data_IF_218865638083
#
_entry.id   IF_218865638083
#
_cell.length_a   1.000
_cell.length_b   1.000
_cell.length_c   1.000
_cell.angle_alpha   90.00
_cell.angle_beta   90.00
_cell.angle_gamma   90.00
#
_symmetry.space_group_name_H-M   'P 1'
#
loop_
_entity.id
_entity.type
_entity.pdbx_description
1 polymer ?
#
# COMPACT_ATOMS: atom_id res chain seq x y z
N UNK A 1 -4.67 18.89 -15.85
CA UNK A 1 -5.77 19.22 -14.86
C UNK A 1 -4.45 19.15 -13.53
N UNK A 2 -4.57 19.51 -12.57
CA UNK A 2 -4.38 19.12 -11.33
C UNK A 2 -5.42 17.49 -10.99
N UNK A 3 -4.18 16.76 -11.05
CA UNK A 3 -4.27 15.33 -10.18
C UNK A 3 -3.84 15.17 -9.06
N UNK A 4 -4.85 14.12 -8.29
CA UNK A 4 -4.32 13.59 -7.41
C UNK A 4 -4.56 11.49 -6.92
N UNK A 5 -3.37 10.84 -6.22
CA UNK A 5 -2.52 9.89 -6.21
C UNK A 5 -3.96 9.55 -4.86
N UNK A 6 -4.67 8.75 -4.90
CA UNK A 6 -5.20 8.20 -3.72
C UNK A 6 -5.48 6.58 -3.38
N UNK A 7 -5.16 6.03 -2.56
CA UNK A 7 -5.43 4.85 -2.34
C UNK A 7 -5.38 4.66 -0.96
N UNK A 8 -6.90 3.22 -1.33
CA UNK A 8 -7.78 2.38 -0.08
C UNK A 8 -7.32 1.22 -0.77
N UNK A 9 -6.37 0.76 1.06
CA UNK A 9 -5.97 -0.46 0.37
C UNK A 9 -6.76 -1.63 1.65
N UNK A 10 -7.66 -2.55 1.39
CA UNK A 10 -7.94 -3.15 2.09
C UNK A 10 -7.36 -4.46 2.61
N UNK A 11 -7.07 -4.87 3.95
CA UNK A 11 -6.11 -6.44 4.09
C UNK A 11 -7.40 -6.63 4.87
N UNK A 12 -7.60 -8.66 4.90
CA UNK A 12 -8.35 -9.29 5.60
C UNK A 12 -7.72 -9.78 6.53
N UNK A 13 -6.63 -9.47 7.16
CA UNK A 13 -6.19 -9.74 8.16
C UNK A 13 -6.23 -8.74 9.09
N UNK A 14 -5.58 -9.41 10.48
CA UNK A 14 -5.32 -8.25 11.58
C UNK A 14 -3.58 -7.58 11.46
N UNK A 15 -3.37 -6.38 11.72
CA UNK A 15 -2.38 -5.97 11.34
C UNK A 15 -1.77 -5.37 12.90
N UNK A 16 -0.86 -5.25 13.39
CA UNK A 16 0.02 -4.64 14.18
C UNK A 16 -0.20 -2.99 13.92
N UNK A 17 0.33 -2.29 14.99
CA UNK A 17 0.61 -1.06 14.44
C UNK A 17 1.60 -0.48 14.01
N UNK A 18 2.88 -1.80 14.09
CA UNK A 18 3.95 -1.50 13.12
C UNK A 18 3.58 -2.11 11.76
N UNK A 19 2.62 -3.45 11.62
CA UNK A 19 2.76 -3.46 10.60
C UNK A 19 1.91 -2.73 9.66
N UNK A 20 0.71 -1.97 10.56
CA UNK A 20 0.07 -1.31 9.59
C UNK A 20 1.20 0.39 8.65
N UNK A 21 2.16 0.57 9.33
CA UNK A 21 3.13 1.72 9.36
C UNK A 21 3.72 1.34 8.14
N UNK A 22 4.08 -0.07 8.04
CA UNK A 22 5.27 -0.91 6.92
C UNK A 22 3.93 -0.79 5.67
N UNK A 23 2.30 -1.01 6.09
CA UNK A 23 1.86 -1.32 4.85
C UNK A 23 1.48 0.34 4.13
N UNK A 24 1.53 1.04 4.45
CA UNK A 24 1.76 2.52 4.19
C UNK A 24 2.77 2.97 3.39
N UNK A 25 4.06 2.47 4.21
CA UNK A 25 5.62 2.74 3.38
C UNK A 25 5.41 1.82 2.28
N UNK A 26 4.88 0.41 2.32
CA UNK A 26 4.82 -0.54 0.82
C UNK A 26 4.05 0.09 -0.23
N UNK A 27 3.07 0.03 0.16
CA UNK A 27 2.04 1.42 -0.93
C UNK A 27 2.43 2.05 -1.52
N UNK A 28 3.24 2.90 -0.92
CA UNK A 28 3.88 4.36 -1.43
C UNK A 28 4.71 3.65 -1.87
N UNK A 29 6.09 2.92 -1.65
CA UNK A 29 6.91 2.50 -2.52
C UNK A 29 6.37 1.67 -3.56
N UNK A 30 5.46 0.99 -3.97
CA UNK A 30 4.62 0.33 -5.23
C UNK A 30 4.21 1.54 -6.10
N UNK A 31 3.54 2.31 -5.31
CA UNK A 31 2.63 3.49 -6.23
C UNK A 31 4.22 4.52 -7.15
N UNK A 32 5.44 4.22 -6.35
CA UNK A 32 6.08 5.07 -7.09
C UNK A 32 6.70 4.03 -8.24
N UNK A 33 7.25 2.98 -7.63
CA UNK A 33 7.75 1.90 -8.75
C UNK A 33 6.90 1.66 -10.01
N UNK A 34 5.14 1.91 -9.59
CA UNK A 34 4.24 2.21 -10.87
C UNK A 34 4.41 3.32 -12.23
N UNK A 35 4.55 4.58 -11.14
CA UNK A 35 5.07 5.75 -12.29
C UNK A 35 6.49 5.88 -12.87
N UNK A 36 7.44 5.80 -11.34
CA UNK A 36 8.57 5.07 -12.81
C UNK A 36 8.75 4.09 -14.31
N UNK A 37 8.30 3.05 -13.95
CA UNK A 37 7.47 1.94 -14.70
C UNK A 37 6.94 2.65 -16.03
N UNK A 38 5.53 3.43 -15.61
CA UNK A 38 5.31 4.11 -17.01
C UNK A 38 5.78 5.34 -17.68
N UNK A 39 7.19 5.56 -17.03
CA UNK A 39 8.00 6.83 -17.74
C UNK A 39 8.06 7.72 -17.01
N UNK A 40 7.32 8.08 -15.78
CA UNK A 40 6.98 9.57 -15.40
C UNK A 40 7.75 9.35 -13.69
N UNK A 41 9.06 10.39 -14.24
CA UNK A 41 9.60 10.95 -13.29
C UNK A 41 9.08 11.61 -12.12
N UNK A 42 8.30 11.20 -11.60
CA UNK A 42 7.70 11.24 -9.77
C UNK A 42 7.66 10.01 -8.86
N UNK A 43 7.17 10.42 -7.78
CA UNK A 43 6.90 10.02 -6.37
C UNK A 43 5.27 9.99 -6.31
N UNK A 44 4.74 10.87 -7.14
CA UNK A 44 3.24 11.13 -7.12
C UNK A 44 3.06 12.15 -6.83
N UNK A 45 2.28 12.93 -6.39
CA UNK A 45 1.58 14.25 -6.42
C UNK A 45 1.92 14.92 -4.87
N UNK A 46 1.84 16.47 -4.81
CA UNK A 46 1.58 16.84 -3.59
C UNK A 46 0.39 16.69 -2.70
N UNK A 47 -0.59 16.03 -2.91
CA UNK A 47 -1.86 15.85 -2.12
C UNK A 47 -2.09 14.28 -2.20
N UNK A 48 -1.20 13.34 -2.66
CA UNK A 48 -1.35 12.24 -2.33
C UNK A 48 -1.75 11.60 -0.77
N UNK A 49 -3.05 10.58 -1.03
CA UNK A 49 -3.19 9.98 0.21
C UNK A 49 -3.22 8.22 0.19
N UNK A 50 -2.70 7.49 1.26
CA UNK A 50 -2.81 6.40 1.56
C UNK A 50 -3.37 5.72 2.57
N UNK A 51 -4.95 5.41 2.81
CA UNK A 51 -5.45 4.77 3.52
C UNK A 51 -5.14 2.77 3.76
N UNK A 52 -4.92 2.33 4.43
CA UNK A 52 -4.98 1.31 5.04
C UNK A 52 -5.85 0.81 6.25
N UNK A 53 -6.86 0.29 5.46
CA UNK A 53 -7.26 -0.53 6.33
C UNK A 53 -7.36 -2.01 6.74
N UNK A 54 -7.56 -2.29 8.04
CA UNK A 54 -7.53 -4.23 7.95
C UNK A 54 -8.05 -4.45 9.21
N UNK A 55 -8.03 -5.80 9.18
CA UNK A 55 -8.63 -6.29 11.19
C UNK A 55 -8.33 -5.54 11.75
N UNK A 56 -9.16 -5.07 12.94
CA UNK A 56 -8.87 -4.99 14.05
C UNK A 56 -8.28 -6.41 15.07
N UNK A 57 -7.35 -6.55 15.54
CA UNK A 57 -6.86 -7.99 16.57
C UNK A 57 -8.02 -8.09 17.37
N UNK A 58 -8.62 -9.34 17.40
CA UNK A 58 -9.88 -9.66 18.26
C UNK A 58 -9.36 -10.98 18.67
N UNK A 59 -9.44 -11.39 19.78
CA UNK A 59 -9.67 -12.30 20.84
C UNK A 59 -8.13 -12.86 20.34
N UNK A 60 -8.13 -14.51 20.10
CA UNK A 60 -6.43 -15.31 19.57
C UNK A 60 -6.57 -14.92 17.99
N UNK A 61 -6.94 -14.18 17.29
CA UNK A 61 -6.63 -14.05 15.68
C UNK A 61 -5.29 -13.62 15.57
N UNK A 62 -4.90 -14.61 14.54
CA UNK A 62 -3.55 -14.17 14.25
C UNK A 62 -3.26 -12.90 13.64
N UNK A 63 -1.99 -11.76 14.44
CA UNK A 63 -1.87 -10.88 14.01
C UNK A 63 -0.61 -11.05 13.41
N UNK A 64 -0.73 -10.24 12.01
CA UNK A 64 0.81 -10.08 11.18
C UNK A 64 1.75 -8.73 11.79
N UNK A 65 2.91 -9.29 12.24
CA UNK A 65 3.51 -8.35 13.06
C UNK A 65 4.54 -7.27 11.85
N UNK A 66 4.59 -7.88 10.56
CA UNK A 66 5.20 -6.87 9.31
C UNK A 66 4.04 -6.81 8.22
N UNK A 67 3.98 -5.61 7.40
CA UNK A 67 3.50 -5.38 6.02
C UNK A 67 4.43 -5.16 5.05
N UNK A 68 5.97 -5.19 4.77
CA UNK A 68 6.50 -4.73 4.13
C UNK A 68 6.66 -5.57 2.85
N UNK A 69 7.63 -5.39 2.11
CA UNK A 69 7.53 -5.86 0.77
C UNK A 69 7.94 -7.50 0.44
N UNK A 70 8.65 -7.58 1.90
CA UNK A 70 8.97 -9.16 1.58
C UNK A 70 8.18 -10.36 2.36
N UNK A 71 7.44 -9.06 3.28
CA UNK A 71 6.07 -10.44 4.06
C UNK A 71 5.09 -10.78 3.34
N UNK A 72 4.32 -11.93 3.43
CA UNK A 72 3.42 -12.50 3.03
C UNK A 72 2.31 -11.05 2.77
N UNK A 73 1.45 -10.68 2.87
CA UNK A 73 0.64 -9.58 3.29
C UNK A 73 1.38 -8.37 2.59
N UNK A 74 2.30 -7.87 2.92
CA UNK A 74 3.20 -6.81 2.08
C UNK A 74 3.01 -6.89 1.13
N UNK A 75 3.59 -7.80 0.03
CA UNK A 75 4.43 -8.55 -1.19
C UNK A 75 3.15 -8.61 -2.02
N UNK A 76 1.82 -8.80 -1.40
CA UNK A 76 0.42 -9.30 -1.88
C UNK A 76 0.08 -7.48 -2.01
N UNK A 77 -0.04 -6.73 -0.92
CA UNK A 77 -0.42 -5.25 -1.28
C UNK A 77 0.52 -4.54 -2.42
N UNK A 78 2.02 -4.64 -2.66
CA UNK A 78 2.97 -4.05 -3.39
C UNK A 78 2.26 -5.00 -4.52
N UNK A 79 2.15 -5.76 -4.87
CA UNK A 79 1.91 -5.93 -5.83
C UNK A 79 -0.25 -5.58 -6.39
N UNK A 80 -0.79 -5.41 -5.84
CA UNK A 80 -2.04 -4.94 -5.83
C UNK A 80 -1.73 -3.56 -6.28
N UNK A 81 -1.25 -2.52 -5.42
CA UNK A 81 -0.61 -1.40 -5.83
C UNK A 81 0.17 -0.87 -6.88
N UNK A 82 0.85 -1.77 -6.83
CA UNK A 82 1.77 -1.85 -8.43
C UNK A 82 0.73 -1.57 -9.82
N UNK A 83 -0.18 -2.55 -9.69
CA UNK A 83 -1.01 -3.22 -11.01
C UNK A 83 -1.93 -1.79 -10.98
N UNK A 84 -2.49 -1.62 -9.75
CA UNK A 84 -4.13 -0.86 -9.88
C UNK A 84 -3.63 0.43 -10.18
N UNK A 85 -2.86 1.04 -9.55
CA UNK A 85 -1.71 2.62 -10.12
C UNK A 85 -1.61 2.38 -11.62
N UNK A 86 -0.55 1.24 -12.41
CA UNK A 86 -0.50 1.43 -13.38
C UNK A 86 -2.10 1.23 -14.59
N UNK A 87 -2.78 0.36 -14.22
CA UNK A 87 -4.42 0.23 -14.56
C UNK A 87 -4.86 1.73 -14.90
N UNK A 88 -4.45 2.82 -13.98
CA UNK A 88 -5.34 4.25 -13.93
C UNK A 88 -4.71 5.23 -14.26
N UNK A 89 -3.47 4.75 -14.89
CA UNK A 89 -2.60 5.75 -15.58
C UNK A 89 -3.51 6.17 -16.93
#
# INVERSE_FOLDING_TARGET
PPGTINIVAALPVALSDAALVNAVMTATEAKVQALLDAGLDCSGTPTDAVCVAARAPVGEAEVHAFAGPRSEWGARLARAVHRAVGAAL
#
